data_IF_294655854878
#
_entry.id   IF_294655854878
#
_cell.length_a   1.000
_cell.length_b   1.000
_cell.length_c   1.000
_cell.angle_alpha   90.00
_cell.angle_beta   90.00
_cell.angle_gamma   90.00
#
_symmetry.space_group_name_H-M   'P 1'
#
loop_
_entity.id
_entity.type
_entity.pdbx_description
1 polymer ?
#
# COMPACT_ATOMS: atom_id res chain seq x y z
N UNK A 1 14.18 1.80 14.20
CA UNK A 1 13.33 2.77 14.81
C UNK A 1 12.58 2.97 15.81
N UNK A 2 12.41 3.25 16.47
CA UNK A 2 11.59 3.49 17.72
C UNK A 2 10.31 4.32 17.65
N UNK A 3 9.40 3.65 17.19
CA UNK A 3 7.56 3.87 17.07
C UNK A 3 6.91 4.95 18.20
N UNK A 4 7.04 5.85 18.57
CA UNK A 4 6.54 6.70 19.81
C UNK A 4 4.83 6.88 19.25
N UNK A 5 4.14 5.38 19.72
CA UNK A 5 2.50 4.92 19.44
C UNK A 5 2.00 6.00 20.43
N UNK A 6 1.87 6.16 21.55
CA UNK A 6 1.66 7.69 22.41
C UNK A 6 1.54 8.99 21.66
N UNK A 7 2.74 9.69 21.02
CA UNK A 7 2.92 10.47 20.61
C UNK A 7 2.20 10.52 19.12
N UNK A 8 2.04 9.70 18.41
CA UNK A 8 1.24 9.34 17.47
C UNK A 8 -0.71 9.28 17.58
N UNK A 9 -0.80 8.69 18.22
CA UNK A 9 -2.16 8.34 18.99
C UNK A 9 -2.70 9.99 19.19
N UNK A 10 -2.02 10.60 20.02
CA UNK A 10 -2.31 12.60 20.32
C UNK A 10 -2.28 12.99 19.26
N UNK A 11 -1.16 12.94 18.27
CA UNK A 11 -1.42 13.66 16.95
C UNK A 11 -2.36 13.17 16.15
N UNK A 12 -2.45 12.05 15.95
CA UNK A 12 -3.50 11.42 14.75
C UNK A 12 -5.26 11.76 15.79
N UNK A 13 -4.87 11.63 17.20
CA UNK A 13 -6.42 12.09 17.73
C UNK A 13 -6.88 12.86 17.11
N UNK A 14 -5.83 14.44 18.02
CA UNK A 14 -5.99 15.60 17.57
C UNK A 14 -6.61 16.26 16.07
N UNK A 15 -5.86 15.66 14.75
CA UNK A 15 -6.05 15.50 13.60
C UNK A 15 -7.74 15.33 13.10
N UNK A 16 -8.26 13.87 13.40
CA UNK A 16 -9.28 13.78 13.77
C UNK A 16 -10.50 14.14 14.11
N UNK A 17 -10.13 14.71 15.40
CA UNK A 17 -11.33 15.80 16.01
C UNK A 17 -11.15 17.17 15.03
N UNK A 18 -9.85 17.51 14.37
CA UNK A 18 -10.19 18.83 13.95
C UNK A 18 -11.21 18.51 12.41
N UNK A 19 -10.51 17.73 11.53
CA UNK A 19 -11.44 17.09 10.64
C UNK A 19 -12.73 17.00 10.62
N UNK A 20 -13.22 16.10 11.93
CA UNK A 20 -14.59 15.51 11.90
C UNK A 20 -15.46 16.95 12.70
N UNK A 21 -15.04 17.92 12.75
CA UNK A 21 -15.75 19.03 13.01
C UNK A 21 -16.67 19.67 11.66
N UNK A 22 -15.55 19.37 10.94
CA UNK A 22 -16.13 20.26 9.76
C UNK A 22 -16.69 19.34 7.93
N UNK A 23 -15.76 18.30 8.68
CA UNK A 23 -16.38 17.39 7.54
C UNK A 23 -16.92 15.57 7.96
N UNK A 24 -18.09 15.67 7.93
CA UNK A 24 -18.87 14.51 7.68
C UNK A 24 -18.34 13.24 7.16
N UNK A 25 -17.57 12.69 7.87
CA UNK A 25 -17.31 11.31 7.80
C UNK A 25 -18.39 10.23 7.54
N UNK A 26 -19.34 10.57 8.44
CA UNK A 26 -20.86 9.36 7.95
C UNK A 26 -21.03 9.47 6.76
N UNK A 27 -21.32 9.90 6.05
CA UNK A 27 -22.01 10.06 4.29
C UNK A 27 -21.48 9.39 3.49
N UNK A 28 -19.43 9.25 3.76
CA UNK A 28 -18.63 8.85 3.00
C UNK A 28 -18.17 7.23 3.59
N UNK A 29 -18.08 7.12 4.78
CA UNK A 29 -18.19 5.79 5.27
C UNK A 29 -19.28 4.82 5.31
N UNK A 30 -20.58 4.93 5.14
CA UNK A 30 -21.70 4.26 5.18
C UNK A 30 -22.13 3.86 3.79
N UNK A 31 -21.03 3.66 3.37
CA UNK A 31 -21.29 2.11 1.84
C UNK A 31 -22.61 2.13 1.28
N UNK A 32 -23.50 2.81 1.40
CA UNK A 32 -25.23 2.72 0.75
C UNK A 32 -25.05 4.18 -0.08
N UNK A 33 -23.92 4.78 -0.43
CA UNK A 33 -23.73 5.98 -0.91
C UNK A 33 -24.11 5.54 -2.61
N UNK A 34 -24.91 6.21 -3.68
CA UNK A 34 -24.80 6.33 -5.13
C UNK A 34 -23.25 6.92 -5.29
N UNK A 35 -22.99 6.75 -6.67
CA UNK A 35 -21.72 7.26 -7.00
C UNK A 35 -21.69 8.65 -7.05
N UNK A 36 -22.98 9.34 -7.23
CA UNK A 36 -23.13 10.96 -7.14
C UNK A 36 -23.01 11.43 -5.58
N UNK A 37 -23.14 10.80 -4.26
CA UNK A 37 -22.80 11.17 -3.13
C UNK A 37 -21.01 11.05 -2.67
N UNK A 38 -20.74 10.13 -3.24
CA UNK A 38 -19.43 9.95 -3.44
C UNK A 38 -19.09 11.05 -3.84
N UNK A 39 -18.67 11.40 -5.05
CA UNK A 39 -18.40 12.54 -5.97
C UNK A 39 -18.52 14.22 -5.38
N UNK A 40 -19.47 14.25 -4.36
CA UNK A 40 -19.58 15.22 -3.48
C UNK A 40 -19.01 15.58 -2.09
N UNK A 41 -18.76 14.13 -1.52
CA UNK A 41 -17.82 14.07 -0.46
C UNK A 41 -16.13 13.85 -0.93
N UNK A 42 -16.30 13.87 -2.18
CA UNK A 42 -14.47 13.95 -2.59
C UNK A 42 -14.49 15.16 -2.58
N UNK A 43 -15.43 16.76 -2.88
CA UNK A 43 -15.16 17.70 -2.98
C UNK A 43 -14.86 18.44 -1.92
N UNK A 44 -16.12 17.92 -0.74
CA UNK A 44 -15.61 18.45 0.59
C UNK A 44 -14.55 18.44 1.31
N UNK A 45 -13.79 17.15 0.73
CA UNK A 45 -12.51 16.38 1.29
C UNK A 45 -11.62 16.80 0.81
N UNK A 46 -11.28 17.22 -0.43
CA UNK A 46 -10.45 18.10 -1.06
C UNK A 46 -9.78 19.42 -0.77
N UNK A 47 -11.40 20.38 0.06
CA UNK A 47 -11.65 21.63 0.20
C UNK A 47 -10.85 21.70 2.00
N UNK A 48 -11.28 20.33 3.12
CA UNK A 48 -10.73 20.12 4.17
C UNK A 48 -9.01 20.05 3.97
N UNK A 49 -8.45 19.00 3.01
CA UNK A 49 -7.03 19.13 2.33
C UNK A 49 -6.19 20.30 2.35
N UNK A 50 -7.22 21.00 1.42
CA UNK A 50 -6.45 22.46 1.24
C UNK A 50 -6.73 23.43 2.37
N UNK A 51 -7.30 23.14 3.39
CA UNK A 51 -7.74 23.75 4.56
C UNK A 51 -6.74 23.68 5.54
N UNK A 52 -6.30 22.47 5.69
CA UNK A 52 -5.14 21.69 7.15
C UNK A 52 -3.77 21.09 6.62
N UNK A 53 -3.54 21.31 5.39
CA UNK A 53 -2.31 21.05 4.69
C UNK A 53 -2.43 19.33 5.55
N UNK A 54 -3.18 18.73 5.15
CA UNK A 54 -3.38 16.82 5.14
C UNK A 54 -2.92 16.62 3.37
N UNK A 55 -3.11 15.46 3.11
CA UNK A 55 -3.03 14.54 1.92
C UNK A 55 -3.87 13.80 2.00
N UNK A 56 -3.94 13.35 1.17
CA UNK A 56 -5.20 11.61 1.57
C UNK A 56 -4.99 10.84 0.37
N UNK A 57 -5.39 9.59 0.26
CA UNK A 57 -5.35 8.49 -0.84
C UNK A 57 -6.57 7.17 -0.07
N UNK A 58 -7.01 7.08 -1.35
CA UNK A 58 -8.02 5.90 -1.34
C UNK A 58 -8.18 4.47 -2.33
N UNK A 59 -8.03 3.18 -1.79
CA UNK A 59 -7.78 2.67 -2.18
C UNK A 59 -9.22 1.58 -2.34
N UNK A 60 -9.48 0.66 -2.56
CA UNK A 60 -10.69 -0.37 -2.74
C UNK A 60 -11.11 -0.30 -1.55
N UNK A 61 -10.19 -0.67 -0.82
CA UNK A 61 -11.05 -1.52 1.01
C UNK A 61 -10.24 -0.25 1.81
N UNK A 62 -9.27 1.21 1.57
CA UNK A 62 -8.60 1.92 2.93
C UNK A 62 -8.83 3.11 2.07
N UNK A 63 -8.89 3.82 3.36
CA UNK A 63 -8.69 5.32 3.02
C UNK A 63 -7.53 5.71 4.20
N UNK A 64 -6.56 6.73 3.81
CA UNK A 64 -5.61 7.14 4.31
C UNK A 64 -5.53 8.39 4.35
N UNK A 65 -4.99 9.03 5.50
CA UNK A 65 -5.12 10.60 5.40
C UNK A 65 -3.42 10.50 6.30
N UNK A 66 -2.96 11.54 5.29
CA UNK A 66 -1.16 11.64 5.66
C UNK A 66 -1.45 12.95 6.63
N UNK A 67 -0.61 13.80 7.28
CA UNK A 67 -0.08 15.14 7.61
C UNK A 67 1.04 15.29 6.99
N UNK A 68 1.05 16.81 5.82
CA UNK A 68 2.91 16.78 5.44
C UNK A 68 3.95 16.64 6.63
N UNK A 69 3.72 17.45 7.32
CA UNK A 69 4.40 17.34 8.79
C UNK A 69 5.25 16.37 9.39
N UNK A 70 4.12 15.06 8.95
CA UNK A 70 4.65 13.36 9.74
C UNK A 70 4.93 12.58 9.14
N UNK A 71 5.96 11.63 9.27
CA UNK A 71 6.49 10.49 8.41
C UNK A 71 5.06 8.95 8.73
N UNK A 72 4.29 9.80 8.86
CA UNK A 72 3.03 8.64 8.85
C UNK A 72 1.69 8.87 8.24
N UNK A 73 1.06 8.11 8.19
CA UNK A 73 -0.19 7.63 7.90
C UNK A 73 -1.40 7.39 8.35
N UNK A 74 -2.60 7.57 8.64
CA UNK A 74 -3.44 7.06 9.49
C UNK A 74 -4.37 6.15 8.38
N UNK A 75 -4.76 5.05 8.37
CA UNK A 75 -5.54 4.41 7.40
C UNK A 75 -6.99 3.84 8.37
N UNK A 76 -7.51 3.15 7.78
CA UNK A 76 -9.10 3.08 8.21
C UNK A 76 -10.04 2.18 7.44
N UNK A 77 -10.67 1.24 7.57
CA UNK A 77 -11.51 0.67 7.03
C UNK A 77 -12.85 1.48 7.02
N UNK A 78 -13.72 1.68 5.87
CA UNK A 78 -15.09 2.39 5.82
C UNK A 78 -15.88 1.33 6.04
N UNK A 79 -17.04 1.32 6.79
CA UNK A 79 -18.04 0.37 7.37
C UNK A 79 -18.48 -0.35 5.72
N UNK A 80 -19.13 -1.44 5.96
CA UNK A 80 -19.43 -1.83 4.52
C UNK A 80 -18.76 -3.44 4.22
N UNK A 81 -17.16 -3.64 4.70
CA UNK A 81 -16.46 -4.35 4.67
C UNK A 81 -16.25 -5.54 5.34
N UNK A 82 -16.78 -6.43 4.59
CA UNK A 82 -17.06 -7.86 6.10
C UNK A 82 -15.59 -7.84 6.80
N UNK A 83 -14.45 -7.81 6.51
CA UNK A 83 -12.90 -7.92 6.82
C UNK A 83 -12.30 -6.61 6.93
N UNK A 84 -11.50 -6.70 8.34
CA UNK A 84 -10.76 -5.20 8.14
C UNK A 84 -9.31 -5.41 7.69
N UNK A 85 -9.33 -4.91 6.56
CA UNK A 85 -8.21 -5.11 5.64
C UNK A 85 -6.69 -4.10 6.44
N UNK A 86 -6.95 -3.13 7.38
CA UNK A 86 -6.26 -2.77 8.03
C UNK A 86 -5.20 -3.07 9.27
N UNK A 87 -6.51 -3.89 10.18
CA UNK A 87 -5.85 -5.25 11.41
C UNK A 87 -5.10 -6.05 10.07
N UNK A 88 -5.69 -6.25 9.38
CA UNK A 88 -4.55 -7.64 8.59
C UNK A 88 -2.90 -7.44 8.42
N UNK A 89 -3.09 -6.02 7.79
CA UNK A 89 -1.96 -5.44 7.69
C UNK A 89 -0.86 -5.37 9.16
N UNK A 90 -1.38 -5.31 9.98
CA UNK A 90 -0.89 -5.40 11.78
C UNK A 90 -0.35 -6.87 11.85
N UNK A 91 -1.21 -7.67 11.37
CA UNK A 91 -0.75 -9.20 11.68
C UNK A 91 0.04 -9.51 10.69
N UNK A 92 -0.09 -9.26 9.78
CA UNK A 92 1.31 -10.02 8.41
C UNK A 92 2.47 -9.01 8.81
N UNK A 93 2.25 -7.96 9.17
CA UNK A 93 3.64 -6.95 10.03
C UNK A 93 4.27 -7.87 10.75
N UNK A 94 3.25 -7.86 11.98
CA UNK A 94 3.61 -8.66 13.29
C UNK A 94 4.67 -10.44 12.85
N UNK A 95 3.92 -10.99 12.24
CA UNK A 95 4.59 -12.30 11.10
C UNK A 95 5.97 -11.70 10.61
N UNK A 96 5.93 -10.73 9.60
CA UNK A 96 7.02 -10.60 9.19
C UNK A 96 8.11 -9.98 10.27
N UNK A 97 7.76 -9.59 11.28
CA UNK A 97 8.77 -9.30 12.68
C UNK A 97 9.22 -10.47 13.18
N UNK A 98 8.42 -11.86 12.97
CA UNK A 98 8.78 -12.69 13.55
C UNK A 98 9.51 -13.65 12.90
N UNK A 99 9.46 -13.50 11.61
CA UNK A 99 9.84 -14.17 10.37
C UNK A 99 11.33 -14.08 9.90
N UNK A 100 11.44 -12.53 10.20
CA UNK A 100 13.13 -11.44 10.16
C UNK A 100 12.55 -10.85 8.71
N UNK A 101 11.50 -10.55 8.72
CA UNK A 101 10.93 -9.45 7.27
C UNK A 101 10.39 -8.71 7.51
N UNK A 102 10.69 -7.68 8.42
CA UNK A 102 9.89 -6.73 8.95
C UNK A 102 10.78 -5.30 7.85
N UNK A 103 11.84 -5.78 7.78
CA UNK A 103 12.28 -4.72 6.66
C UNK A 103 12.00 -4.45 5.34
N UNK A 104 11.27 -5.83 4.48
CA UNK A 104 10.75 -5.73 3.78
C UNK A 104 9.28 -4.52 3.78
N UNK A 105 8.65 -4.44 4.68
CA UNK A 105 7.22 -3.89 5.02
C UNK A 105 7.44 -2.63 5.15
N UNK A 106 6.31 -2.00 5.54
CA UNK A 106 5.94 -0.55 5.88
C UNK A 106 5.66 -0.84 7.45
N UNK A 107 5.80 -0.24 8.33
CA UNK A 107 5.60 -0.03 10.07
C UNK A 107 4.39 -0.33 10.17
N UNK A 108 3.42 -1.03 10.71
CA UNK A 108 2.15 -0.17 11.12
C UNK A 108 1.76 -0.90 12.54
N UNK A 109 0.97 0.17 12.57
CA UNK A 109 0.70 -0.58 14.23
C UNK A 109 -1.33 -0.43 14.49
N UNK A 110 -1.96 -0.31 14.93
CA UNK A 110 -3.29 -0.32 15.60
C UNK A 110 -2.75 0.91 16.75
N UNK A 111 -3.68 2.19 16.42
CA UNK A 111 -3.55 3.11 17.48
C UNK A 111 -4.86 3.19 18.78
N UNK A 112 -6.13 3.34 17.61
CA UNK A 112 -7.12 3.71 18.65
C UNK A 112 -8.33 2.94 17.63
N UNK A 113 -9.93 3.35 18.58
CA UNK A 113 -10.80 3.13 18.19
C UNK A 113 -11.42 4.47 17.75
N UNK A 114 -12.08 5.03 17.02
CA UNK A 114 -12.34 6.55 16.74
C UNK A 114 -14.18 6.34 16.63
N UNK A 115 -14.66 7.26 17.21
CA UNK A 115 -16.13 7.81 16.90
C UNK A 115 -16.44 8.57 16.46
N UNK A 116 -16.47 8.26 14.65
CA UNK A 116 -16.34 9.14 13.40
C UNK A 116 -18.20 10.20 13.38
N UNK A 117 -19.03 9.29 14.14
CA UNK A 117 -20.09 10.05 14.51
C UNK A 117 -21.02 8.98 15.91
N UNK A 118 -22.16 9.33 15.81
CA UNK A 118 -23.10 8.51 17.27
C UNK A 118 -22.99 6.96 16.75
N UNK A 119 -23.09 6.25 15.79
CA UNK A 119 -23.01 4.91 15.52
C UNK A 119 -21.88 4.61 14.66
N UNK A 120 -20.86 4.85 14.31
CA UNK A 120 -19.47 4.35 13.92
C UNK A 120 -18.58 4.37 14.51
N UNK A 121 -17.93 3.60 15.26
CA UNK A 121 -16.80 3.19 16.28
C UNK A 121 -15.78 2.34 15.11
N UNK A 122 -14.71 3.13 14.65
CA UNK A 122 -14.29 2.18 13.72
C UNK A 122 -12.56 2.13 14.24
N UNK A 123 -11.95 1.17 13.79
CA UNK A 123 -10.66 1.66 14.74
C UNK A 123 -9.69 1.76 13.16
N UNK A 124 -8.90 2.53 13.97
CA UNK A 124 -7.69 3.59 13.37
C UNK A 124 -6.32 2.99 13.15
N UNK A 125 -5.70 2.51 12.28
CA UNK A 125 -3.75 2.47 12.11
C UNK A 125 -3.30 3.31 12.12
N UNK A 126 -1.66 2.77 12.23
CA UNK A 126 -0.73 4.56 11.61
C UNK A 126 -0.03 3.48 10.86
N UNK A 127 0.69 3.83 9.70
CA UNK A 127 1.79 3.58 8.99
C UNK A 127 2.57 4.20 8.83
N UNK A 128 3.67 3.55 8.33
CA UNK A 128 4.95 4.83 7.98
C UNK A 128 4.49 5.18 6.61
N UNK A 129 4.76 6.52 6.44
CA UNK A 129 4.92 7.06 5.26
C UNK A 129 5.89 6.61 4.41
N UNK A 130 4.86 6.52 3.40
CA UNK A 130 6.07 5.66 2.09
C UNK A 130 5.78 6.97 0.67
N UNK A 131 6.77 6.95 -0.39
CA UNK A 131 6.80 7.31 -1.34
C UNK A 131 6.06 6.63 -2.38
N UNK A 132 4.83 6.39 -2.38
CA UNK A 132 4.62 5.34 -3.22
C UNK A 132 3.86 6.08 -4.60
N UNK A 133 4.28 5.76 -5.67
CA UNK A 133 4.18 6.15 -7.11
C UNK A 133 3.83 5.25 -8.22
N UNK A 134 3.12 4.64 -8.77
CA UNK A 134 2.89 3.72 -9.91
C UNK A 134 3.76 3.67 -10.92
N UNK A 135 4.12 5.23 -11.55
CA UNK A 135 4.35 5.33 -12.50
C UNK A 135 5.91 5.15 -12.20
N UNK A 136 6.43 5.86 -11.35
CA UNK A 136 7.98 5.77 -10.84
C UNK A 136 8.54 4.27 -10.59
N UNK A 137 7.76 3.47 -10.28
CA UNK A 137 7.47 1.86 -9.86
C UNK A 137 7.77 1.31 -11.20
N UNK A 138 6.84 1.41 -11.55
CA UNK A 138 6.72 0.40 -12.90
C UNK A 138 7.50 0.81 -14.09
N UNK A 139 8.16 2.30 -14.22
CA UNK A 139 9.28 2.79 -14.79
C UNK A 139 10.64 2.38 -14.54
N UNK A 140 11.16 1.99 -13.15
CA UNK A 140 12.10 1.88 -12.49
C UNK A 140 12.30 0.07 -13.07
N UNK A 141 11.08 -0.65 -12.74
CA UNK A 141 10.90 -2.11 -12.92
C UNK A 141 10.96 -2.47 -14.41
N UNK A 142 10.41 -1.69 -15.39
CA UNK A 142 10.79 -1.41 -16.78
C UNK A 142 12.14 -1.33 -17.47
N UNK A 143 12.64 -0.65 -16.75
CA UNK A 143 14.38 -0.04 -16.89
C UNK A 143 14.91 -1.53 -16.54
N UNK A 144 14.70 -1.67 -15.11
CA UNK A 144 15.26 -3.13 -14.76
C UNK A 144 15.68 -4.40 -15.50
N UNK A 145 14.34 -4.56 -16.06
CA UNK A 145 13.68 -5.50 -16.72
C UNK A 145 14.53 -5.56 -18.07
N UNK A 146 14.52 -4.58 -18.96
CA UNK A 146 14.67 -4.41 -20.36
C UNK A 146 16.41 -4.61 -19.69
N UNK A 147 16.90 -3.74 -18.85
CA UNK A 147 18.79 -3.92 -18.88
C UNK A 147 19.02 -5.56 -18.66
N UNK A 148 18.53 -6.45 -18.26
CA UNK A 148 18.34 -7.81 -17.81
C UNK A 148 18.25 -8.64 -18.88
N UNK A 149 16.87 -8.02 -19.74
CA UNK A 149 16.76 -8.88 -21.07
C UNK A 149 18.38 -8.63 -22.08
N UNK A 150 18.71 -7.14 -22.19
CA UNK A 150 19.73 -6.83 -22.94
C UNK A 150 21.13 -7.52 -22.25
N UNK A 151 21.21 -7.93 -20.87
CA UNK A 151 22.16 -8.37 -20.42
C UNK A 151 22.49 -9.67 -21.06
N UNK A 152 20.89 -10.33 -21.04
CA UNK A 152 20.97 -12.08 -21.22
C UNK A 152 20.83 -11.95 -23.09
N UNK A 153 20.59 -11.25 -23.75
CA UNK A 153 20.85 -11.50 -24.50
C UNK A 153 22.30 -11.25 -25.62
N UNK A 154 22.99 -10.64 -24.63
CA UNK A 154 24.09 -10.02 -25.45
C UNK A 154 23.97 -8.76 -26.23
N UNK A 155 23.12 -7.75 -26.13
CA UNK A 155 22.58 -7.09 -26.82
C UNK A 155 23.12 -5.57 -26.33
N UNK A 156 23.50 -4.34 -26.78
CA UNK A 156 23.57 -3.13 -26.34
C UNK A 156 22.01 -2.63 -26.69
N UNK A 157 22.05 -1.79 -25.06
CA UNK A 157 20.66 -0.88 -25.11
C UNK A 157 20.70 0.19 -26.21
N UNK A 158 19.30 -0.07 -26.55
CA UNK A 158 19.45 1.07 -28.15
C UNK A 158 17.75 1.13 -28.60
N UNK A 159 17.01 2.07 -28.73
CA UNK A 159 15.52 2.11 -29.33
C UNK A 159 15.26 0.81 -29.70
N UNK A 160 16.04 0.74 -30.84
CA UNK A 160 15.45 -1.19 -31.51
C UNK A 160 15.45 -2.02 -30.36
N UNK A 161 16.25 -2.61 -29.97
CA UNK A 161 16.09 -3.26 -28.95
C UNK A 161 15.37 -3.36 -27.52
N UNK A 162 14.85 -2.01 -27.37
CA UNK A 162 13.90 -1.50 -26.38
C UNK A 162 12.11 -1.88 -27.27
N UNK A 163 12.10 -1.76 -28.45
CA UNK A 163 11.16 -2.12 -29.35
C UNK A 163 10.90 -3.78 -29.19
N UNK A 164 12.06 -4.43 -29.80
CA UNK A 164 11.48 -5.54 -29.54
C UNK A 164 11.99 -6.20 -27.95
N UNK A 165 12.31 -5.87 -27.11
CA UNK A 165 11.94 -6.14 -25.78
C UNK A 165 10.88 -5.99 -25.34
N UNK A 166 9.89 -4.53 -25.34
CA UNK A 166 8.31 -4.09 -25.44
C UNK A 166 7.23 -5.20 -26.32
N UNK A 167 8.10 -5.87 -27.64
CA UNK A 167 6.95 -5.95 -28.34
C UNK A 167 6.72 -7.98 -28.29
N UNK A 168 7.91 -8.39 -27.34
CA UNK A 168 8.27 -9.80 -27.30
C UNK A 168 8.50 -10.29 -25.95
N UNK A 169 9.45 -9.42 -25.13
CA UNK A 169 9.53 -10.01 -23.76
C UNK A 169 8.71 -9.52 -22.91
N UNK A 170 8.35 -8.02 -22.56
CA UNK A 170 7.77 -7.67 -21.93
C UNK A 170 6.58 -8.45 -21.27
N UNK A 171 6.03 -8.95 -21.76
CA UNK A 171 4.63 -9.70 -21.53
C UNK A 171 5.13 -10.95 -21.26
N UNK A 172 6.15 -11.65 -21.18
CA UNK A 172 6.10 -13.13 -21.37
C UNK A 172 5.99 -13.13 -19.69
N UNK A 173 6.32 -12.37 -18.46
CA UNK A 173 6.17 -12.50 -17.14
C UNK A 173 4.88 -11.88 -16.76
N UNK A 174 4.02 -11.91 -15.57
CA UNK A 174 3.27 -10.96 -14.87
C UNK A 174 3.94 -9.45 -14.66
N UNK A 175 3.13 -8.45 -14.42
CA UNK A 175 3.83 -7.41 -13.76
C UNK A 175 3.73 -7.71 -12.56
N UNK A 176 3.27 -8.50 -11.76
CA UNK A 176 3.30 -8.69 -10.43
C UNK A 176 4.73 -9.98 -10.16
N UNK A 177 5.05 -10.28 -10.98
CA UNK A 177 6.44 -11.36 -10.85
C UNK A 177 7.37 -10.32 -11.03
N UNK A 178 7.13 -9.49 -12.04
CA UNK A 178 8.52 -8.59 -12.80
C UNK A 178 8.71 -7.83 -11.48
N UNK A 179 7.93 -7.23 -10.79
CA UNK A 179 7.88 -6.18 -9.40
C UNK A 179 8.46 -7.31 -8.32
N UNK A 180 8.24 -8.20 -7.99
CA UNK A 180 8.69 -9.25 -7.06
C UNK A 180 9.84 -9.71 -7.30
N UNK A 181 10.76 -10.05 -8.82
CA UNK A 181 11.79 -9.98 -9.02
C UNK A 181 13.14 -9.06 -9.21
N UNK A 182 12.17 -7.65 -9.41
CA UNK A 182 13.13 -6.17 -9.30
C UNK A 182 13.27 -6.17 -7.73
N UNK A 183 12.39 -6.02 -6.53
CA UNK A 183 12.78 -5.96 -5.39
C UNK A 183 13.79 -6.60 -4.73
N UNK A 184 13.71 -8.05 -5.18
CA UNK A 184 14.52 -9.11 -4.67
C UNK A 184 15.90 -8.83 -4.98
N UNK A 185 15.98 -8.14 -6.35
CA UNK A 185 16.98 -7.36 -6.42
C UNK A 185 17.51 -6.63 -5.80
N UNK A 186 16.84 -5.49 -5.68
CA UNK A 186 16.98 -4.17 -4.52
C UNK A 186 17.56 -4.73 -3.06
N UNK A 187 16.71 -5.67 -2.71
CA UNK A 187 17.35 -5.99 -1.07
C UNK A 187 18.27 -7.08 -1.49
N UNK A 188 19.17 -7.48 -2.39
CA UNK A 188 20.11 -8.43 -2.36
C UNK A 188 20.10 -9.57 -1.99
N UNK A 189 18.96 -10.17 -2.03
CA UNK A 189 18.54 -11.64 -1.73
C UNK A 189 19.07 -12.58 -2.53
N UNK A 190 19.50 -13.79 -1.55
CA UNK A 190 20.03 -15.06 -2.37
C UNK A 190 18.95 -15.54 -2.70
N UNK A 191 19.06 -16.65 -4.10
CA UNK A 191 18.03 -17.48 -4.40
C UNK A 191 17.00 -18.40 -3.35
N UNK A 192 18.14 -18.87 -2.17
CA UNK A 192 17.39 -19.20 -1.02
C UNK A 192 16.12 -18.27 -0.22
N UNK A 193 16.80 -16.97 0.41
CA UNK A 193 16.29 -16.24 0.95
C UNK A 193 14.98 -15.90 0.18
N UNK A 194 14.96 -15.22 -1.42
CA UNK A 194 14.00 -15.57 -2.01
C UNK A 194 12.78 -16.23 -2.33
N UNK A 195 12.91 -17.45 -1.85
CA UNK A 195 12.49 -19.07 -2.30
C UNK A 195 11.62 -18.81 -0.32
N UNK A 196 12.53 -18.76 0.45
CA UNK A 196 12.12 -18.43 1.79
C UNK A 196 10.90 -17.69 2.35
N UNK A 197 11.38 -16.27 1.14
CA UNK A 197 10.67 -15.02 1.58
C UNK A 197 9.03 -15.53 0.59
N UNK A 198 9.14 -15.97 -0.67
CA UNK A 198 7.75 -16.45 -1.69
C UNK A 198 6.73 -17.27 -0.58
N UNK A 199 7.70 -17.78 0.20
CA UNK A 199 7.16 -19.03 0.61
C UNK A 199 5.98 -18.40 2.09
N UNK A 200 6.98 -17.62 2.40
CA UNK A 200 6.29 -16.41 3.59
C UNK A 200 4.79 -15.77 3.27
N UNK A 201 5.26 -14.77 2.14
CA UNK A 201 3.90 -14.44 1.50
C UNK A 201 3.12 -14.75 1.09
N UNK A 202 3.21 -16.50 0.33
CA UNK A 202 2.17 -17.70 0.02
C UNK A 202 1.31 -17.64 1.24
N UNK A 203 1.80 -17.78 2.30
CA UNK A 203 1.19 -18.37 3.78
C UNK A 203 0.63 -17.28 4.33
N UNK A 204 0.94 -16.14 4.22
CA UNK A 204 0.49 -14.79 4.36
C UNK A 204 -0.83 -14.04 3.36
N UNK A 205 -0.80 -14.81 2.18
CA UNK A 205 -2.01 -14.92 1.31
C UNK A 205 -1.22 -12.80 0.83
N UNK A 206 -0.28 -12.77 0.47
CA UNK A 206 -0.13 -11.58 -0.03
C UNK A 206 0.31 -11.67 -1.61
N UNK A 207 -0.68 -11.61 -1.95
CA UNK A 207 -0.29 -12.13 -3.81
C UNK A 207 -0.93 -10.93 -4.85
N UNK A 208 -0.82 -9.26 -4.24
CA UNK A 208 -1.33 -8.21 -5.24
C UNK A 208 -0.14 -7.79 -4.80
N UNK A 209 1.10 -7.52 -5.66
CA UNK A 209 2.35 -7.29 -6.04
C UNK A 209 2.40 -6.39 -7.07
N UNK A 210 1.50 -5.97 -7.63
CA UNK A 210 1.28 -4.04 -8.37
C UNK A 210 1.98 -3.13 -7.99
N UNK A 211 2.48 -2.28 -8.92
CA UNK A 211 3.74 -1.41 -8.43
C UNK A 211 3.27 -0.56 -7.49
N UNK A 212 2.06 -0.29 -7.61
CA UNK A 212 1.20 0.55 -6.46
C UNK A 212 1.55 0.09 -4.88
N UNK A 213 1.76 -0.88 -4.73
CA UNK A 213 1.60 -1.55 -3.35
C UNK A 213 2.81 -1.76 -3.23
N UNK A 214 3.83 -0.94 -3.74
CA UNK A 214 5.38 -0.57 -3.08
C UNK A 214 5.63 1.08 -2.88
N UNK A 215 6.43 1.47 -2.30
CA UNK A 215 7.15 2.74 -2.02
C UNK A 215 8.35 2.41 -1.18
N UNK A 216 8.87 3.53 -1.22
CA UNK A 216 10.49 4.14 -0.60
C UNK A 216 9.78 4.51 0.77
N UNK A 217 10.38 4.08 1.63
CA UNK A 217 10.32 4.58 3.22
C UNK A 217 11.66 4.97 3.75
N UNK A 218 12.14 6.36 3.63
CA UNK A 218 13.48 6.27 4.15
C UNK A 218 14.38 5.52 3.40
N UNK A 219 14.43 5.65 2.14
CA UNK A 219 15.36 5.20 1.01
C UNK A 219 15.08 3.18 1.46
N UNK A 220 14.54 3.10 1.66
CA UNK A 220 14.42 1.57 2.14
C UNK A 220 13.18 1.60 1.26
N UNK A 221 13.14 0.02 0.39
CA UNK A 221 11.87 -0.11 -0.26
C UNK A 221 11.12 -1.03 0.56
N UNK A 222 9.43 -0.41 0.32
CA UNK A 222 8.77 -1.64 1.23
C UNK A 222 7.75 -2.28 0.36
N UNK A 223 6.96 -3.14 0.74
CA UNK A 223 5.40 -3.37 0.69
C UNK A 223 4.55 -2.64 1.62
N UNK A 224 3.65 -1.33 0.79
CA UNK A 224 3.11 -0.68 1.70
C UNK A 224 1.25 -1.31 2.12
N UNK A 225 1.03 -1.56 1.01
CA UNK A 225 -0.35 -2.49 0.77
C UNK A 225 -0.33 -4.05 0.68
N UNK A 226 -0.43 -4.70 1.91
CA UNK A 226 -0.12 -5.87 1.93
C UNK A 226 -1.10 -6.65 2.69
N UNK A 227 -2.36 -6.38 2.99
CA UNK A 227 -3.28 -7.40 3.56
C UNK A 227 -3.50 -8.52 2.99
N UNK A 228 -3.12 -8.18 1.51
CA UNK A 228 -3.83 -9.31 0.38
C UNK A 228 -5.29 -9.62 0.65
N UNK A 229 -6.00 -10.12 -0.33
CA UNK A 229 -7.27 -10.55 -0.19
C UNK A 229 -7.43 -11.90 0.71
N UNK A 230 -8.20 -11.61 1.78
CA UNK A 230 -8.65 -13.16 3.04
C UNK A 230 -9.54 -13.60 2.18
N UNK A 231 -9.57 -14.70 2.91
CA UNK A 231 -10.30 -15.94 2.53
C UNK A 231 -11.71 -15.74 1.45
N UNK A 232 -12.32 -14.52 1.73
CA UNK A 232 -13.44 -14.59 0.96
C UNK A 232 -12.93 -14.55 -0.63
N UNK A 233 -11.83 -14.31 -0.87
CA UNK A 233 -11.41 -14.74 -2.56
C UNK A 233 -11.02 -15.63 -2.91
N UNK A 234 -10.91 -16.72 -2.52
CA UNK A 234 -10.41 -18.14 -2.94
C UNK A 234 -10.85 -18.29 -3.83
N UNK A 235 -11.74 -18.05 -4.91
CA UNK A 235 -12.17 -18.38 -6.10
C UNK A 235 -12.06 -17.54 -7.42
N UNK A 236 -11.06 -16.25 -6.98
CA UNK A 236 -10.55 -15.39 -8.16
C UNK A 236 -9.15 -16.26 -8.88
N UNK A 237 -9.04 -16.76 -9.50
CA UNK A 237 -8.04 -17.57 -10.61
C UNK A 237 -7.14 -15.94 -10.88
N UNK A 238 -5.93 -16.75 -10.12
CA UNK A 238 -4.89 -15.51 -10.36
C UNK A 238 -4.59 -15.37 -12.04
N UNK A 239 -5.76 -14.95 -12.80
CA UNK A 239 -6.00 -14.67 -14.23
C UNK A 239 -6.33 -12.98 -14.72
N UNK A 240 -4.71 -12.54 -14.11
CA UNK A 240 -4.95 -11.10 -14.17
C UNK A 240 -3.30 -10.44 -14.74
#
# INVERSE_FOLDING_TARGET
>A
MVHNIEALRERFGHLLNVLCKDFNFGDYIDGDNNAEDIECSWVEYDNAVDNYGIWTGSGATKLVIGDEDCDYVIKFCPQGYDYDYCAREVEVYDEAVRAGYADKFAWCAKLFDYDFNEFMNLPVYVMEWCKCDYDMISDEVDDWDYTNYCKSNHIEKSDDAYHEYFSKARYAKRSSERVFEWANEHWAMTTEQVNQFRQFMYAMFINDLHPGNWGWCNNRLVLVDYSGYGECHENRSLDY
#
